data_IF_085717133044
#
_entry.id   IF_085717133044
#
_cell.length_a   1.000
_cell.length_b   1.000
_cell.length_c   1.000
_cell.angle_alpha   90.00
_cell.angle_beta   90.00
_cell.angle_gamma   90.00
#
_symmetry.space_group_name_H-M   'P 1'
#
loop_
_entity.id
_entity.type
_entity.pdbx_description
1 polymer ?
#
# COMPACT_ATOMS: atom_id res chain seq x y z
N UNK A 1 -21.48 -16.93 -27.21
CA UNK A 1 -22.29 -17.17 -27.50
C UNK A 1 -22.31 -18.86 -28.22
N UNK A 2 -22.57 -19.67 -27.56
CA UNK A 2 -22.54 -21.39 -27.68
C UNK A 2 -23.81 -21.99 -28.45
N UNK A 3 -23.52 -22.61 -29.85
CA UNK A 3 -24.21 -23.09 -30.09
C UNK A 3 -24.65 -24.36 -29.59
N UNK A 4 -25.96 -24.88 -29.48
CA UNK A 4 -26.43 -26.17 -29.03
C UNK A 4 -26.90 -27.06 -30.43
N UNK A 5 -26.35 -28.28 -30.32
CA UNK A 5 -26.93 -28.97 -31.38
C UNK A 5 -27.57 -29.92 -30.56
N UNK A 6 -28.09 -30.80 -31.11
CA UNK A 6 -28.79 -32.38 -30.84
C UNK A 6 -27.84 -33.25 -31.34
N UNK A 7 -27.77 -34.88 -31.03
CA UNK A 7 -27.26 -36.19 -31.19
C UNK A 7 -27.03 -36.15 -33.01
N UNK A 8 -27.99 -35.93 -33.56
CA UNK A 8 -27.69 -35.45 -34.84
C UNK A 8 -27.06 -34.94 -35.48
N UNK A 9 -26.88 -33.56 -34.61
CA UNK A 9 -25.48 -32.63 -35.10
C UNK A 9 -26.43 -31.00 -35.96
N UNK A 10 -27.61 -31.92 -35.56
CA UNK A 10 -28.64 -30.52 -36.01
C UNK A 10 -28.55 -29.43 -34.94
N UNK A 11 -28.53 -28.26 -35.32
CA UNK A 11 -28.51 -27.37 -34.57
C UNK A 11 -29.76 -26.84 -34.06
N UNK A 12 -29.79 -26.91 -32.73
CA UNK A 12 -31.04 -26.46 -31.95
C UNK A 12 -31.31 -24.88 -31.43
N UNK A 13 -30.37 -24.51 -31.56
CA UNK A 13 -29.98 -22.71 -31.29
C UNK A 13 -29.13 -22.37 -30.30
N UNK A 14 -28.88 -21.24 -30.14
CA UNK A 14 -27.93 -20.23 -29.57
C UNK A 14 -27.76 -19.58 -27.93
N UNK A 15 -27.20 -19.96 -27.14
CA UNK A 15 -27.20 -19.59 -25.62
C UNK A 15 -26.54 -18.56 -25.74
N UNK A 16 -26.13 -17.16 -25.57
CA UNK A 16 -25.62 -16.13 -24.83
C UNK A 16 -25.50 -15.73 -23.67
N UNK A 17 -24.63 -15.43 -22.53
CA UNK A 17 -25.04 -14.89 -21.67
C UNK A 17 -24.25 -13.30 -21.67
N UNK A 18 -25.02 -12.56 -21.01
CA UNK A 18 -24.74 -11.35 -21.28
C UNK A 18 -24.27 -10.65 -19.55
N UNK A 19 -23.14 -10.68 -19.43
CA UNK A 19 -22.59 -9.87 -18.45
C UNK A 19 -22.83 -8.02 -18.15
N UNK A 20 -23.46 -7.31 -17.41
CA UNK A 20 -23.09 -6.13 -17.49
C UNK A 20 -22.41 -6.04 -16.82
N UNK A 21 -21.14 -5.19 -17.59
CA UNK A 21 -19.70 -4.56 -17.05
C UNK A 21 -19.91 -3.16 -16.41
N UNK A 22 -21.05 -2.24 -16.99
CA UNK A 22 -20.90 -0.69 -16.68
C UNK A 22 -20.43 -0.67 -14.98
N UNK A 23 -21.11 -1.29 -14.27
CA UNK A 23 -20.67 -0.76 -12.90
C UNK A 23 -19.09 -1.12 -12.27
N UNK A 24 -19.22 -2.04 -12.76
CA UNK A 24 -17.44 -3.07 -12.42
C UNK A 24 -16.51 -1.76 -13.15
N UNK A 25 -16.54 -1.15 -14.90
CA UNK A 25 -16.48 -0.53 -15.17
C UNK A 25 -16.01 1.08 -14.78
N UNK A 26 -17.18 1.65 -14.14
CA UNK A 26 -17.15 2.43 -13.69
C UNK A 26 -16.29 2.71 -12.05
N UNK A 27 -16.63 1.86 -11.16
CA UNK A 27 -15.53 1.45 -10.25
C UNK A 27 -14.15 1.33 -10.37
N UNK A 28 -13.80 0.54 -11.68
CA UNK A 28 -12.25 0.52 -12.00
C UNK A 28 -12.26 1.77 -12.67
N UNK A 29 -12.84 2.73 -13.06
CA UNK A 29 -12.01 4.29 -13.30
C UNK A 29 -12.14 5.32 -12.59
N UNK A 30 -13.27 4.75 -11.49
CA UNK A 30 -12.98 5.87 -10.09
C UNK A 30 -12.12 5.66 -9.45
N UNK A 31 -11.56 4.28 -9.18
CA UNK A 31 -10.14 4.04 -8.38
C UNK A 31 -8.90 4.50 -8.74
N UNK A 32 -8.89 4.18 -10.37
CA UNK A 32 -7.72 4.70 -11.21
C UNK A 32 -7.48 6.23 -10.81
N UNK A 33 -9.24 6.85 -11.11
CA UNK A 33 -8.63 8.51 -11.14
C UNK A 33 -8.59 8.84 -9.70
N UNK A 34 -8.82 8.36 -8.78
CA UNK A 34 -8.25 8.89 -7.23
C UNK A 34 -7.07 7.95 -6.85
N UNK A 35 -6.38 7.02 -7.63
CA UNK A 35 -5.30 6.57 -7.42
C UNK A 35 -4.05 7.87 -8.07
N UNK A 36 -4.39 7.83 -9.08
CA UNK A 36 -4.00 9.26 -9.98
C UNK A 36 -4.08 10.58 -9.36
N UNK A 37 -4.86 10.60 -8.91
CA UNK A 37 -5.06 12.22 -7.76
C UNK A 37 -4.47 12.24 -6.49
N UNK A 38 -4.22 11.27 -5.78
CA UNK A 38 -3.29 10.71 -4.76
C UNK A 38 -1.87 10.91 -4.64
N UNK A 39 -1.68 9.99 -6.18
CA UNK A 39 -0.02 9.98 -6.26
C UNK A 39 0.17 11.61 -7.14
N UNK A 40 -0.38 12.21 -7.58
CA UNK A 40 -0.19 13.59 -7.85
C UNK A 40 -0.06 14.51 -6.66
N UNK A 41 -0.66 14.68 -5.83
CA UNK A 41 -0.44 15.32 -4.29
C UNK A 41 0.75 14.74 -3.78
N UNK A 42 0.64 13.66 -3.27
CA UNK A 42 1.93 13.24 -2.61
C UNK A 42 3.22 14.07 -3.49
N UNK A 43 3.19 13.59 -4.92
CA UNK A 43 4.38 14.06 -5.91
C UNK A 43 4.79 15.48 -5.85
N UNK A 44 3.02 16.43 -5.60
CA UNK A 44 3.57 17.65 -5.76
C UNK A 44 3.87 18.21 -3.66
N UNK A 45 3.95 17.55 -3.16
CA UNK A 45 4.24 18.05 -1.57
C UNK A 45 5.42 17.42 -2.07
N UNK A 46 6.09 16.65 -2.54
CA UNK A 46 7.80 16.24 -2.60
C UNK A 46 8.14 16.01 -1.22
N UNK A 47 7.69 15.51 -0.45
CA UNK A 47 8.04 15.19 0.90
C UNK A 47 7.07 14.55 1.82
N UNK A 48 6.30 14.33 1.09
CA UNK A 48 5.28 12.98 1.52
C UNK A 48 5.33 11.56 1.01
N UNK A 49 5.95 10.87 1.92
CA UNK A 49 6.25 9.39 1.26
C UNK A 49 4.91 8.68 2.21
N UNK A 50 4.20 7.36 1.40
CA UNK A 50 3.17 6.13 1.58
C UNK A 50 3.76 4.85 1.59
N UNK A 51 3.72 4.20 3.18
CA UNK A 51 3.89 3.06 3.15
C UNK A 51 2.70 2.23 3.54
N UNK A 52 2.71 0.96 3.56
CA UNK A 52 1.73 0.04 3.53
C UNK A 52 2.83 -0.85 4.01
N UNK A 53 1.95 -1.70 5.48
CA UNK A 53 2.48 -2.85 6.20
C UNK A 53 1.49 -3.95 6.52
N UNK A 54 1.53 -4.93 5.52
CA UNK A 54 1.09 -6.15 5.66
C UNK A 54 1.95 -7.33 7.04
N UNK A 55 1.15 -6.95 8.05
CA UNK A 55 1.62 -7.22 9.21
C UNK A 55 1.61 -8.80 9.37
N UNK A 56 0.50 -9.67 8.87
CA UNK A 56 0.13 -10.82 8.60
C UNK A 56 1.24 -11.68 7.72
N UNK A 57 1.98 -10.74 6.94
CA UNK A 57 2.91 -12.07 5.84
C UNK A 57 3.90 -11.18 5.67
N UNK A 58 4.21 -10.11 6.94
CA UNK A 58 5.46 -9.41 7.48
C UNK A 58 6.19 -8.33 5.82
N UNK A 59 4.81 -7.87 5.12
CA UNK A 59 5.26 -7.38 4.22
C UNK A 59 5.09 -5.96 4.11
N UNK A 60 5.81 -4.85 3.82
CA UNK A 60 6.45 -3.79 3.91
C UNK A 60 6.19 -3.35 2.67
N UNK A 61 5.63 -2.09 2.09
CA UNK A 61 5.65 -1.51 0.61
C UNK A 61 5.86 0.17 0.76
N UNK A 62 6.69 0.76 -0.29
CA UNK A 62 6.91 2.12 -0.06
C UNK A 62 6.72 2.23 -1.42
N UNK A 63 6.19 3.24 -1.66
CA UNK A 63 6.10 4.41 -2.61
C UNK A 63 7.58 5.24 -2.80
N UNK A 64 7.66 5.33 -4.19
CA UNK A 64 8.77 6.23 -4.80
C UNK A 64 9.24 7.34 -3.55
N UNK A 65 8.24 8.48 -3.23
CA UNK A 65 8.37 9.19 -2.59
C UNK A 65 9.32 8.56 -0.93
N UNK A 66 8.86 7.75 -0.41
CA UNK A 66 9.72 7.30 0.57
C UNK A 66 11.30 6.77 0.43
N UNK A 67 11.43 6.50 -0.40
CA UNK A 67 12.75 6.03 -1.15
C UNK A 67 13.94 7.57 -1.17
N UNK A 68 13.54 8.96 -1.59
CA UNK A 68 13.33 10.13 -1.60
C UNK A 68 13.70 10.39 -0.25
N UNK A 69 12.85 10.27 0.54
CA UNK A 69 12.78 11.23 1.64
C UNK A 69 13.74 10.08 2.67
N UNK A 70 13.92 9.22 2.67
CA UNK A 70 15.01 8.40 3.47
C UNK A 70 16.16 8.33 2.94
N UNK A 71 16.71 9.08 1.23
CA UNK A 71 17.96 8.91 1.01
C UNK A 71 18.62 7.55 0.46
N UNK A 72 17.41 6.25 0.11
CA UNK A 72 18.01 5.11 -0.14
C UNK A 72 17.28 4.60 -1.86
N UNK A 73 18.44 4.28 -2.40
CA UNK A 73 17.75 3.12 -3.37
C UNK A 73 16.76 2.43 -3.27
N UNK A 74 15.94 2.62 -4.68
CA UNK A 74 14.48 1.63 -4.66
C UNK A 74 14.82 -0.09 -4.47
N UNK A 75 16.10 -0.41 -4.66
CA UNK A 75 16.37 -1.71 -4.83
C UNK A 75 16.54 -2.26 -3.19
N UNK A 76 16.34 -1.75 -2.26
CA UNK A 76 16.65 -2.29 -0.77
C UNK A 76 15.29 -3.15 -0.69
N UNK A 77 16.05 -4.38 0.26
CA UNK A 77 15.01 -5.52 -0.16
C UNK A 77 14.30 -5.67 1.22
N UNK A 78 15.09 -4.92 2.58
CA UNK A 78 14.39 -5.11 3.43
C UNK A 78 14.00 -3.32 4.29
N UNK A 79 12.56 -2.89 3.66
CA UNK A 79 12.18 -1.33 4.12
C UNK A 79 11.96 -1.61 5.44
N UNK A 80 11.61 -2.37 5.92
CA UNK A 80 11.58 -2.05 7.30
C UNK A 80 12.93 -2.11 8.36
N UNK A 81 13.90 -2.86 8.08
CA UNK A 81 15.16 -2.54 8.22
C UNK A 81 15.80 -1.13 7.92
N UNK A 82 15.77 -1.56 6.67
CA UNK A 82 16.48 0.35 5.78
C UNK A 82 15.68 1.39 6.89
N UNK A 83 14.35 1.44 7.39
CA UNK A 83 14.04 2.37 8.13
C UNK A 83 14.69 2.50 9.85
N UNK A 84 14.62 0.86 9.96
CA UNK A 84 14.95 0.73 11.69
C UNK A 84 16.50 1.34 11.95
N UNK A 85 17.33 1.00 10.79
CA UNK A 85 19.25 1.65 10.74
C UNK A 85 18.92 3.00 10.87
N UNK A 86 17.91 3.96 10.33
CA UNK A 86 18.26 5.39 10.18
C UNK A 86 17.65 5.79 11.47
N UNK A 87 16.88 5.08 12.18
CA UNK A 87 16.38 5.80 13.88
C UNK A 87 17.63 6.47 14.30
N UNK A 88 17.35 7.75 14.81
CA UNK A 88 18.22 8.64 15.72
C UNK A 88 18.44 7.55 16.79
N UNK A 89 19.46 6.74 17.40
CA UNK A 89 19.69 6.04 18.51
C UNK A 89 18.65 6.20 19.74
N UNK A 90 18.58 7.57 20.34
CA UNK A 90 17.62 7.58 21.53
C UNK A 90 16.15 7.53 21.27
N UNK A 91 15.67 7.63 19.86
CA UNK A 91 14.61 7.26 19.10
C UNK A 91 14.36 5.71 18.86
N UNK A 92 14.64 4.77 19.35
CA UNK A 92 14.95 3.70 18.67
C UNK A 92 13.59 3.10 19.38
N UNK A 93 14.26 2.55 20.53
CA UNK A 93 13.68 1.66 21.97
C UNK A 93 11.98 2.18 21.66
N UNK A 94 11.76 3.64 21.77
CA UNK A 94 10.41 4.26 21.53
C UNK A 94 9.68 3.75 20.68
N UNK A 95 10.26 3.85 19.36
CA UNK A 95 9.21 3.57 18.18
C UNK A 95 9.03 2.15 17.93
N UNK A 96 10.48 1.58 18.64
CA UNK A 96 9.72 -0.21 18.53
C UNK A 96 8.42 -0.42 19.50
N UNK A 97 8.92 0.27 20.98
CA UNK A 97 7.68 -0.28 21.90
C UNK A 97 6.34 0.26 20.58
N UNK A 98 6.27 1.10 19.84
CA UNK A 98 5.11 1.48 19.12
C UNK A 98 4.71 0.80 18.37
N UNK A 99 5.67 0.84 17.64
CA UNK A 99 5.07 -0.30 16.13
C UNK A 99 4.72 -1.66 17.05
N UNK A 100 4.82 -2.25 18.24
CA UNK A 100 5.13 -3.40 18.63
C UNK A 100 3.87 -2.89 19.32
N UNK A 101 3.23 -2.04 19.79
CA UNK A 101 1.75 -1.61 20.05
C UNK A 101 0.68 -1.10 18.91
N UNK A 102 1.22 -0.73 17.66
CA UNK A 102 0.44 -0.32 16.91
C UNK A 102 0.21 -1.91 16.43
N UNK A 103 1.01 -2.90 16.32
CA UNK A 103 0.90 -4.35 15.91
C UNK A 103 0.08 -5.01 16.68
N UNK A 104 -0.17 -4.98 17.99
CA UNK A 104 -0.87 -5.95 18.73
C UNK A 104 -2.48 -5.51 18.54
N UNK A 105 -2.29 -4.38 17.59
CA UNK A 105 -3.80 -3.82 17.55
C UNK A 105 -4.91 -2.63 18.51
N UNK A 106 -3.41 -2.67 19.38
CA UNK A 106 -3.56 -1.73 20.54
C UNK A 106 -3.73 0.01 20.16
N UNK A 107 -3.21 0.42 19.29
CA UNK A 107 -2.67 1.87 18.77
C UNK A 107 -2.28 2.22 17.51
N UNK A 108 -3.52 3.39 17.01
CA UNK A 108 -2.93 3.56 15.24
C UNK A 108 -1.51 4.38 15.23
N UNK A 109 -0.79 3.95 14.31
CA UNK A 109 0.62 4.09 14.84
C UNK A 109 0.80 6.26 14.16
N UNK A 110 1.06 7.19 15.34
CA UNK A 110 1.24 8.45 14.55
C UNK A 110 2.56 8.52 15.99
N UNK A 111 3.40 8.61 15.12
CA UNK A 111 4.82 9.33 15.79
C UNK A 111 5.61 10.19 15.06
N UNK A 112 6.35 10.85 15.93
CA UNK A 112 7.46 11.76 15.53
C UNK A 112 8.83 11.01 15.63
N UNK A 113 9.38 10.94 14.80
CA UNK A 113 10.87 10.59 15.10
C UNK A 113 12.00 11.46 14.18
N UNK A 114 13.60 11.27 15.25
CA UNK A 114 14.41 11.64 13.83
C UNK A 114 14.96 10.69 13.11
N UNK A 115 15.40 10.97 12.04
CA UNK A 115 16.48 10.21 11.16
C UNK A 115 17.93 10.42 10.93
N UNK A 116 19.01 9.87 11.25
CA UNK A 116 19.86 9.75 10.25
C UNK A 116 20.06 9.61 8.96
N UNK A 117 19.92 11.04 8.35
CA UNK A 117 20.21 10.67 6.76
C UNK A 117 21.43 10.53 6.10
N UNK A 118 21.58 10.00 4.86
CA UNK A 118 22.91 9.53 4.08
C UNK A 118 24.15 10.54 3.82
N UNK A 119 23.43 12.14 3.73
CA UNK A 119 24.29 12.85 3.93
C UNK A 119 24.74 13.20 5.68
N UNK A 120 24.36 12.80 6.30
CA UNK A 120 24.97 12.95 7.93
C UNK A 120 23.58 13.95 8.50
N UNK A 121 22.58 14.25 8.17
CA UNK A 121 22.21 14.98 8.49
C UNK A 121 20.85 14.63 9.66
N UNK A 122 20.18 14.84 10.47
CA UNK A 122 19.43 14.89 10.91
C UNK A 122 17.97 15.49 10.69
N UNK A 123 17.01 14.39 10.04
CA UNK A 123 15.74 14.94 9.78
C UNK A 123 14.50 14.21 11.04
N UNK A 124 13.68 15.20 10.82
CA UNK A 124 12.44 14.82 11.35
C UNK A 124 11.43 14.20 10.75
N UNK A 125 10.59 12.93 10.99
CA UNK A 125 9.56 12.35 10.12
C UNK A 125 8.09 12.95 11.33
N UNK A 126 6.96 12.48 10.45
CA UNK A 126 6.30 12.67 10.97
C UNK A 126 5.36 11.55 10.74
N UNK A 127 5.19 10.05 10.93
CA UNK A 127 4.47 8.86 10.86
C UNK A 127 3.11 8.94 11.02
N UNK A 128 1.84 8.85 9.96
CA UNK A 128 0.50 8.59 10.53
C UNK A 128 0.27 7.69 9.48
N UNK A 129 -0.82 6.40 10.40
CA UNK A 129 -1.29 5.16 9.84
C UNK A 129 -2.50 5.02 10.47
N UNK A 130 -3.40 4.20 9.06
CA UNK A 130 -4.68 3.75 10.26
C UNK A 130 -3.99 2.12 10.22
N UNK A 131 -4.56 1.44 10.74
CA UNK A 131 -4.75 0.21 11.17
C UNK A 131 -6.17 -0.54 10.31
N UNK A 132 -6.32 -1.23 9.73
CA UNK A 132 -7.32 -1.71 9.09
C UNK A 132 -7.42 -3.38 9.02
N UNK A 133 -8.13 -3.58 9.67
CA UNK A 133 -8.19 -5.63 9.63
C UNK A 133 -8.42 -5.67 8.13
N UNK A 134 -8.39 -7.08 7.10
CA UNK A 134 -9.19 -7.10 5.97
C UNK A 134 -10.63 -7.92 6.93
N UNK A 135 -11.38 -7.19 6.35
CA UNK A 135 -13.32 -7.73 6.76
C UNK A 135 -13.05 -8.68 5.37
N UNK A 136 -12.72 -9.88 5.58
CA UNK A 136 -13.02 -11.30 4.25
C UNK A 136 -14.73 -10.81 3.69
N UNK A 137 -14.77 -10.43 2.52
CA UNK A 137 -15.76 -10.28 1.51
C UNK A 137 -16.43 -11.59 1.75
N UNK A 138 -17.83 -11.99 2.41
CA UNK A 138 -18.50 -12.83 2.23
C UNK A 138 -19.22 -13.22 0.54
#
# INVERSE_FOLDING_TARGET
MTALFDPDEELLGFVAIGRNLRESKQAEAKLHRLSERLSLAVTAAGQVGIWDWDILNNYLEWNEQMYELYGIPQDSLDKYEAWAQRLHPDDRDRCDQRINAAVAGKYEFEEEFRIIHPDGDIRYIQALSNLSTRQEAR
#
